data_IF_326485429682
#
_entry.id   IF_326485429682
#
_cell.length_a   1.000
_cell.length_b   1.000
_cell.length_c   1.000
_cell.angle_alpha   90.00
_cell.angle_beta   90.00
_cell.angle_gamma   90.00
#
_symmetry.space_group_name_H-M   'P 1'
#
loop_
_entity.id
_entity.type
_entity.pdbx_description
1 polymer ?
#
# COMPACT_ATOMS: atom_id res chain seq x y z
N UNK A 1 -4.64 -12.57 30.51
CA UNK A 1 -4.89 -13.13 29.13
C UNK A 1 -6.55 -12.78 29.18
N UNK A 2 -6.21 -12.04 28.07
CA UNK A 2 -7.69 -11.68 27.76
C UNK A 2 -8.24 -11.83 26.32
N UNK A 3 -9.27 -12.53 26.98
CA UNK A 3 -10.24 -13.69 25.77
C UNK A 3 -10.75 -12.84 24.85
N UNK A 4 -10.15 -11.95 23.79
CA UNK A 4 -11.14 -11.66 22.51
C UNK A 4 -12.00 -11.87 22.24
N UNK A 5 -13.63 -11.49 22.60
CA UNK A 5 -14.97 -12.27 22.19
C UNK A 5 -14.56 -12.40 20.93
N UNK A 6 -15.05 -13.52 20.83
CA UNK A 6 -15.04 -13.98 19.00
C UNK A 6 -16.31 -13.34 19.00
N UNK A 7 -16.08 -12.35 17.01
CA UNK A 7 -17.32 -12.14 16.47
C UNK A 7 -18.66 -12.72 16.17
N UNK A 8 -19.60 -12.06 16.30
CA UNK A 8 -21.05 -12.67 16.53
C UNK A 8 -21.35 -13.29 15.01
N UNK A 9 -21.94 -13.79 14.42
CA UNK A 9 -22.27 -14.27 12.88
C UNK A 9 -23.23 -12.59 12.80
N UNK A 10 -23.50 -11.98 13.59
CA UNK A 10 -24.58 -10.93 13.13
C UNK A 10 -23.30 -10.09 12.97
N UNK A 11 -22.04 -9.70 13.44
CA UNK A 11 -20.87 -8.64 13.04
C UNK A 11 -19.92 -9.25 11.83
N UNK A 12 -20.05 -10.64 11.70
CA UNK A 12 -19.03 -10.91 10.86
C UNK A 12 -20.07 -10.51 9.38
N UNK A 13 -21.42 -11.33 9.27
CA UNK A 13 -22.24 -10.61 8.36
C UNK A 13 -22.08 -8.99 7.70
N UNK A 14 -22.13 -7.82 9.01
CA UNK A 14 -21.36 -6.81 8.44
C UNK A 14 -20.83 -6.62 8.02
N UNK A 15 -19.41 -7.19 8.46
CA UNK A 15 -17.69 -7.00 7.58
C UNK A 15 -18.02 -7.35 6.26
N UNK A 16 -18.77 -8.39 6.15
CA UNK A 16 -18.54 -9.09 4.25
C UNK A 16 -19.59 -8.02 3.83
N UNK A 17 -20.52 -7.80 4.36
CA UNK A 17 -21.73 -6.10 3.45
C UNK A 17 -21.08 -5.29 3.44
N UNK A 18 -19.86 -4.93 4.13
CA UNK A 18 -19.16 -3.48 4.14
C UNK A 18 -18.08 -3.90 3.13
N UNK A 19 -17.06 -5.01 3.56
CA UNK A 19 -15.98 -5.36 2.14
C UNK A 19 -16.74 -5.13 1.01
N UNK A 20 -17.94 -5.92 1.00
CA UNK A 20 -18.77 -6.34 -0.63
C UNK A 20 -18.85 -4.89 -1.48
N UNK A 21 -19.46 -3.97 -0.42
CA UNK A 21 -19.66 -2.38 -0.65
C UNK A 21 -18.42 -1.51 -1.35
N UNK A 22 -17.73 -2.12 -0.53
CA UNK A 22 -15.95 -1.30 -0.34
C UNK A 22 -15.52 -1.61 -1.99
N UNK A 23 -15.95 -2.98 -2.05
CA UNK A 23 -15.18 -3.74 -3.41
C UNK A 23 -16.00 -2.90 -4.58
N UNK A 24 -16.68 -3.07 -4.48
CA UNK A 24 -18.22 -2.73 -5.88
C UNK A 24 -17.98 -1.11 -6.05
N UNK A 25 -17.64 0.32 -5.07
CA UNK A 25 -17.31 0.98 -4.94
C UNK A 25 -16.14 1.32 -5.61
N UNK A 26 -14.68 0.42 -5.26
CA UNK A 26 -13.20 0.94 -5.36
C UNK A 26 -13.72 0.87 -6.79
N UNK A 27 -14.48 -0.27 -7.99
CA UNK A 27 -14.57 0.01 -9.17
C UNK A 27 -14.79 1.09 -10.03
N UNK A 28 -16.13 1.63 -9.02
CA UNK A 28 -17.21 2.44 -9.57
C UNK A 28 -16.25 4.10 -9.53
N UNK A 29 -15.46 4.16 -8.74
CA UNK A 29 -14.37 5.41 -8.63
C UNK A 29 -13.19 5.25 -9.44
N UNK A 30 -12.56 3.87 -9.44
CA UNK A 30 -11.40 4.39 -11.31
C UNK A 30 -12.24 3.79 -12.27
N UNK A 31 -13.48 3.55 -12.56
CA UNK A 31 -13.73 3.71 -13.76
C UNK A 31 -14.47 4.57 -14.32
N UNK A 32 -15.13 5.01 -13.52
CA UNK A 32 -15.78 6.63 -13.43
C UNK A 32 -16.00 8.34 -12.64
N UNK A 33 -14.27 7.70 -11.91
CA UNK A 33 -14.25 9.07 -11.45
C UNK A 33 -15.53 9.00 -9.94
N UNK A 34 -14.84 10.42 -9.24
CA UNK A 34 -15.42 10.57 -8.16
C UNK A 34 -17.30 10.44 -8.35
N UNK A 35 -17.70 11.17 -9.71
CA UNK A 35 -19.23 11.28 -9.98
C UNK A 35 -20.36 10.25 -10.37
N UNK A 36 -19.12 9.22 -10.80
CA UNK A 36 -20.13 7.69 -10.93
C UNK A 36 -20.32 7.01 -10.00
N UNK A 37 -19.58 7.74 -8.58
CA UNK A 37 -20.83 6.68 -7.13
C UNK A 37 -21.72 7.41 -6.89
N UNK A 38 -22.54 6.58 -6.88
CA UNK A 38 -24.05 6.76 -6.70
C UNK A 38 -24.60 5.94 -5.43
N UNK A 39 -24.87 6.24 -3.90
CA UNK A 39 -25.01 5.34 -3.31
C UNK A 39 -26.18 3.84 -3.81
N UNK A 40 -26.97 4.97 -4.20
CA UNK A 40 -28.37 3.65 -4.82
C UNK A 40 -27.82 2.86 -5.53
N UNK A 41 -27.20 3.12 -6.66
CA UNK A 41 -26.85 2.26 -7.99
C UNK A 41 -25.40 0.98 -7.20
N UNK A 42 -24.33 1.86 -5.90
CA UNK A 42 -23.88 0.53 -5.39
C UNK A 42 -24.90 0.00 -4.28
N UNK A 43 -25.63 1.02 -3.68
CA UNK A 43 -26.46 -0.96 -2.53
C UNK A 43 -27.21 -1.36 -3.67
N UNK A 44 -28.07 -1.29 -5.21
CA UNK A 44 -28.75 -1.99 -5.72
C UNK A 44 -27.82 -3.12 -6.44
N UNK A 45 -26.31 -2.88 -6.69
CA UNK A 45 -24.99 -3.92 -6.81
C UNK A 45 -24.48 -4.94 -6.07
N UNK A 46 -24.76 -4.50 -5.30
CA UNK A 46 -24.25 -5.24 -3.75
C UNK A 46 -25.54 -5.85 -2.87
N UNK A 47 -26.80 -5.72 -3.64
CA UNK A 47 -28.00 -6.21 -3.08
C UNK A 47 -28.58 -5.94 -1.58
N UNK A 48 -28.00 -4.79 -1.10
CA UNK A 48 -28.50 -3.94 0.22
C UNK A 48 -29.39 -3.13 -0.19
N UNK A 49 -30.03 -2.26 0.93
CA UNK A 49 -30.74 -0.93 0.94
C UNK A 49 -29.70 0.26 0.91
N UNK A 50 -30.03 1.15 0.38
CA UNK A 50 -29.62 2.57 0.36
C UNK A 50 -28.99 2.98 1.73
N UNK A 51 -29.78 2.61 2.73
CA UNK A 51 -29.90 3.13 3.97
C UNK A 51 -29.02 2.25 4.86
N UNK A 52 -28.80 0.75 4.41
CA UNK A 52 -27.60 0.51 4.99
C UNK A 52 -25.75 0.78 4.30
N UNK A 53 -26.06 1.89 2.89
CA UNK A 53 -24.80 2.28 2.69
C UNK A 53 -24.65 3.49 3.78
N UNK A 54 -25.19 4.53 3.84
CA UNK A 54 -25.76 5.60 4.46
C UNK A 54 -25.43 4.63 6.56
N UNK A 55 -26.11 3.74 6.75
CA UNK A 55 -25.30 3.88 7.65
C UNK A 55 -24.16 2.92 7.86
N UNK A 56 -23.39 2.65 6.91
CA UNK A 56 -21.73 2.18 7.17
C UNK A 56 -21.00 3.49 6.64
N UNK A 57 -21.25 4.22 6.33
CA UNK A 57 -20.36 5.57 5.66
C UNK A 57 -20.39 6.13 6.00
N UNK A 58 -22.11 7.05 6.48
CA UNK A 58 -22.43 8.75 6.76
C UNK A 58 -22.37 9.30 5.25
N UNK A 59 -22.71 8.38 4.41
CA UNK A 59 -22.58 8.84 2.94
C UNK A 59 -21.60 8.82 1.59
N UNK A 60 -21.92 9.69 0.60
CA UNK A 60 -20.52 9.42 -0.19
C UNK A 60 -19.28 9.56 -0.18
N UNK A 61 -19.21 10.82 0.90
CA UNK A 61 -17.75 11.55 1.18
C UNK A 61 -16.96 10.56 2.11
N UNK A 62 -18.09 9.94 3.41
CA UNK A 62 -17.26 9.13 4.31
C UNK A 62 -17.40 7.90 3.74
N UNK A 63 -18.05 7.53 2.22
CA UNK A 63 -16.99 6.01 1.71
C UNK A 63 -16.33 6.28 0.72
N UNK A 64 -15.94 7.59 0.42
CA UNK A 64 -14.75 7.82 -0.56
C UNK A 64 -13.72 7.93 0.73
N UNK A 65 -13.46 8.21 1.97
CA UNK A 65 -12.65 8.28 3.19
C UNK A 65 -12.83 6.40 3.28
N UNK A 66 -13.51 5.95 3.44
CA UNK A 66 -13.71 4.58 3.95
C UNK A 66 -12.75 3.54 2.79
N UNK A 67 -12.93 4.17 1.69
CA UNK A 67 -12.22 3.59 0.29
C UNK A 67 -10.52 3.87 0.40
N UNK A 68 -10.59 4.84 0.75
CA UNK A 68 -8.61 5.14 0.64
C UNK A 68 -8.07 4.05 2.44
N UNK A 69 -8.71 4.57 3.02
CA UNK A 69 -8.41 3.76 4.57
C UNK A 69 -8.42 2.22 4.22
N UNK A 70 -9.49 1.79 3.67
CA UNK A 70 -9.20 0.05 2.88
C UNK A 70 -8.16 -0.02 2.08
N UNK A 71 -7.99 0.76 1.87
CA UNK A 71 -6.82 0.40 0.67
C UNK A 71 -5.22 0.35 1.05
N UNK A 72 -5.36 1.51 1.97
CA UNK A 72 -3.62 1.29 2.34
C UNK A 72 -4.61 0.26 4.10
N UNK A 73 -5.08 -0.34 4.16
CA UNK A 73 -5.68 -1.68 5.49
C UNK A 73 -5.03 -2.92 4.86
N UNK A 74 -5.15 -2.95 3.47
CA UNK A 74 -5.25 -4.00 2.47
C UNK A 74 -4.14 -4.39 2.27
N UNK A 75 -3.15 -2.80 2.15
CA UNK A 75 -2.10 -3.29 1.73
C UNK A 75 -0.82 -3.49 3.01
N UNK A 76 -1.32 -2.71 4.24
CA UNK A 76 -1.00 -3.07 5.23
C UNK A 76 -0.72 -4.71 5.82
N UNK A 77 -2.33 -5.28 5.43
CA UNK A 77 -2.34 -6.69 5.89
C UNK A 77 -1.54 -7.69 5.25
N UNK A 78 -1.23 -6.96 3.35
CA UNK A 78 -0.06 -8.10 2.95
C UNK A 78 1.42 -7.52 3.65
N UNK A 79 1.88 -6.55 4.24
CA UNK A 79 2.80 -6.36 4.12
C UNK A 79 3.37 -6.89 5.62
N UNK A 80 2.17 -6.98 6.53
CA UNK A 80 2.19 -7.73 7.61
C UNK A 80 2.31 -9.21 7.67
N UNK A 81 2.20 -10.05 6.55
CA UNK A 81 2.03 -11.35 6.25
C UNK A 81 3.87 -11.82 6.10
N UNK A 82 5.01 -10.74 5.88
CA UNK A 82 6.15 -10.59 5.82
C UNK A 82 6.47 -10.71 7.04
N UNK A 83 7.39 -11.73 7.59
CA UNK A 83 7.85 -11.58 9.12
C UNK A 83 8.80 -10.85 9.55
N UNK A 84 8.35 -10.19 10.95
CA UNK A 84 9.25 -9.01 11.33
C UNK A 84 10.98 -9.61 12.21
N UNK A 85 11.05 -10.78 12.06
CA UNK A 85 12.42 -11.72 12.47
C UNK A 85 12.94 -12.07 11.34
N UNK A 86 12.43 -11.60 10.18
CA UNK A 86 13.09 -11.91 9.00
C UNK A 86 14.85 -11.02 8.76
N UNK A 87 15.79 -11.24 8.27
CA UNK A 87 16.94 -9.94 8.33
C UNK A 87 16.30 -9.52 7.36
N UNK A 88 16.63 -7.86 7.83
CA UNK A 88 16.63 -6.44 7.51
C UNK A 88 16.55 -6.44 6.12
N UNK A 89 17.85 -6.76 5.20
CA UNK A 89 17.56 -6.78 3.81
C UNK A 89 16.78 -7.39 3.04
N UNK A 90 16.64 -8.79 3.21
CA UNK A 90 15.51 -9.94 2.94
C UNK A 90 14.01 -9.49 2.84
N UNK A 91 13.96 -8.82 4.49
CA UNK A 91 12.62 -8.38 4.69
C UNK A 91 12.36 -7.22 4.08
N UNK A 92 13.52 -6.15 3.41
CA UNK A 92 12.98 -5.20 2.41
C UNK A 92 12.23 -5.50 0.93
N UNK A 93 13.13 -6.62 0.28
CA UNK A 93 12.74 -7.45 -0.61
C UNK A 93 11.60 -8.05 -0.83
N UNK A 94 11.22 -8.84 0.63
CA UNK A 94 9.80 -9.68 1.12
C UNK A 94 8.69 -8.57 1.21
N UNK A 95 9.11 -6.94 1.43
CA UNK A 95 8.19 -6.06 1.29
C UNK A 95 7.62 -5.74 0.27
N UNK A 96 9.02 -5.75 -0.53
CA UNK A 96 8.76 -5.09 -1.78
C UNK A 96 7.66 -5.96 -2.79
N UNK A 97 7.80 -7.35 -2.58
CA UNK A 97 7.10 -8.64 -3.25
C UNK A 97 5.44 -8.63 -2.86
N UNK A 98 5.89 -8.00 -1.36
CA UNK A 98 4.03 -8.09 -0.93
C UNK A 98 3.14 -6.92 -1.44
N UNK A 99 4.01 -5.76 -1.36
CA UNK A 99 3.32 -4.54 -2.27
C UNK A 99 2.83 -4.87 -3.78
N UNK A 100 4.08 -5.36 -4.42
CA UNK A 100 3.64 -5.29 -6.07
C UNK A 100 2.62 -7.06 -6.04
N UNK A 101 2.24 -7.54 -5.00
CA UNK A 101 1.19 -8.71 -5.15
C UNK A 101 -0.25 -8.39 -4.91
N UNK A 102 -0.42 -7.42 -3.54
CA UNK A 102 -0.97 -6.53 -3.90
C UNK A 102 -2.03 -5.47 -4.54
N UNK A 103 -0.69 -5.05 -5.40
CA UNK A 103 -1.53 -3.52 -6.44
C UNK A 103 -1.96 -4.62 -7.36
N UNK A 104 -1.42 -5.82 -7.69
CA UNK A 104 -1.75 -6.69 -8.96
C UNK A 104 -3.18 -8.02 -8.33
N UNK A 105 -3.16 -8.09 -7.77
CA UNK A 105 -4.47 -8.42 -6.69
C UNK A 105 -6.03 -7.58 -6.65
N UNK A 106 -5.36 -6.25 -6.14
CA UNK A 106 -6.16 -5.16 -5.93
C UNK A 106 -5.92 -3.84 -6.99
N UNK A 107 -5.92 -3.82 -7.84
CA UNK A 107 -5.75 -2.80 -8.82
C UNK A 107 -6.80 -1.94 -8.68
N UNK A 108 -8.20 -1.93 -8.24
CA UNK A 108 -9.12 -0.64 -8.23
C UNK A 108 -8.18 -0.08 -6.67
N UNK A 109 -8.16 -0.56 -5.56
CA UNK A 109 -7.53 -0.72 -4.50
C UNK A 109 -6.13 0.25 -4.61
N UNK A 110 -5.15 -0.39 -5.35
CA UNK A 110 -3.91 0.11 -6.01
C UNK A 110 -4.75 1.56 -6.70
N UNK A 111 -5.25 1.36 -7.52
CA UNK A 111 -5.48 2.53 -8.14
C UNK A 111 -5.88 4.28 -7.70
N UNK A 112 -6.49 3.60 -6.60
CA UNK A 112 -7.06 4.70 -5.46
C UNK A 112 -5.93 5.74 -4.41
N UNK A 113 -4.74 4.52 -4.08
CA UNK A 113 -3.72 5.21 -3.30
C UNK A 113 -2.94 5.96 -4.13
N UNK A 114 -2.69 5.97 -5.71
CA UNK A 114 -1.95 6.60 -6.50
C UNK A 114 -2.89 8.16 -7.07
N UNK A 115 -4.35 7.66 -7.26
CA UNK A 115 -4.87 8.17 -8.26
C UNK A 115 -5.03 9.71 -8.46
N UNK A 116 -4.80 10.30 -9.51
CA UNK A 116 -5.12 11.56 -10.26
C UNK A 116 -6.58 11.72 -9.69
N UNK A 117 -7.65 10.69 -10.27
CA UNK A 117 -8.88 11.30 -9.76
C UNK A 117 -9.54 12.06 -9.03
N UNK A 118 -8.93 12.69 -7.95
CA UNK A 118 -8.79 13.34 -7.11
C UNK A 118 -7.55 14.29 -6.62
N UNK A 119 -8.23 15.85 -7.33
CA UNK A 119 -6.45 16.49 -7.91
C UNK A 119 -6.17 16.63 -6.45
N UNK A 120 -4.85 16.70 -6.05
CA UNK A 120 -4.24 16.92 -4.69
C UNK A 120 -3.95 18.79 -4.93
N UNK A 121 -4.81 19.53 -4.03
CA UNK A 121 -4.88 20.98 -3.76
C UNK A 121 -3.18 21.41 -3.88
N UNK A 122 -3.22 22.40 -5.05
CA UNK A 122 -1.43 22.62 -5.34
C UNK A 122 -0.54 23.03 -3.93
N UNK A 123 -1.78 23.67 -2.58
CA UNK A 123 -1.24 24.18 -0.90
C UNK A 123 -1.06 22.54 -0.43
N UNK A 124 -1.35 21.42 -0.59
CA UNK A 124 -1.07 20.34 -0.33
C UNK A 124 0.07 19.58 -0.65
N UNK A 125 0.55 19.77 -2.26
CA UNK A 125 1.43 19.66 -3.29
C UNK A 125 2.62 19.73 -2.14
N UNK A 126 2.66 20.64 -1.74
CA UNK A 126 4.39 21.22 -1.05
C UNK A 126 4.52 21.36 0.00
N UNK A 127 2.93 21.74 1.11
CA UNK A 127 2.57 22.23 1.85
C UNK A 127 2.73 21.12 3.05
N UNK A 128 3.78 21.35 4.18
CA UNK A 128 3.66 20.71 5.88
C UNK A 128 2.41 20.58 6.23
N UNK A 129 1.81 19.37 6.65
CA UNK A 129 1.19 19.28 7.87
C UNK A 129 1.94 19.49 9.46
N UNK A 130 0.88 20.26 10.24
CA UNK A 130 1.15 20.57 11.30
C UNK A 130 2.39 19.95 12.20
N UNK A 131 2.84 18.22 11.94
CA UNK A 131 3.20 17.64 12.36
C UNK A 131 4.97 17.36 11.42
N UNK A 132 5.29 18.13 10.35
CA UNK A 132 6.01 18.06 9.56
C UNK A 132 6.10 16.91 8.74
N UNK A 133 4.85 16.45 8.21
CA UNK A 133 4.03 15.12 7.23
C UNK A 133 3.98 16.09 6.16
N UNK A 134 4.21 15.37 4.80
CA UNK A 134 3.48 15.61 3.45
C UNK A 134 1.89 15.26 3.82
N UNK A 135 1.10 16.79 3.55
CA UNK A 135 -0.25 17.15 3.85
C UNK A 135 -1.05 16.47 3.21
N UNK A 136 -0.39 15.67 1.83
CA UNK A 136 -1.17 15.34 1.07
C UNK A 136 -1.69 13.61 1.61
N UNK A 137 -2.71 13.71 1.97
CA UNK A 137 -3.39 11.83 1.49
C UNK A 137 -3.04 11.17 3.22
N UNK A 138 -2.25 12.03 4.13
CA UNK A 138 -1.30 11.39 5.30
C UNK A 138 -1.02 10.59 5.22
N UNK A 139 -0.22 10.05 4.19
CA UNK A 139 0.18 8.48 3.49
C UNK A 139 1.31 7.50 4.43
N UNK A 140 2.10 8.37 5.40
CA UNK A 140 3.00 8.59 5.87
C UNK A 140 2.34 8.22 7.43
N UNK A 141 0.89 8.54 8.14
CA UNK A 141 0.44 8.24 8.76
C UNK A 141 -0.23 6.57 8.55
N UNK A 142 -0.30 6.23 8.05
CA UNK A 142 -0.67 5.14 8.16
C UNK A 142 0.71 3.57 8.09
N UNK A 143 -0.65 2.63 8.19
CA UNK A 143 0.01 1.34 9.41
C UNK A 143 1.14 0.88 7.79
N UNK A 144 1.01 0.65 6.72
CA UNK A 144 2.17 0.07 5.88
C UNK A 144 3.17 1.27 5.44
N UNK A 145 2.95 2.24 5.46
CA UNK A 145 4.48 3.40 6.01
C UNK A 145 5.43 2.71 6.66
N UNK A 146 4.47 2.72 7.96
CA UNK A 146 5.38 2.55 9.19
C UNK A 146 6.21 0.98 9.30
N UNK A 147 5.37 0.37 8.34
CA UNK A 147 6.03 -1.58 8.16
C UNK A 147 7.23 -1.14 7.60
N UNK A 148 7.62 -0.68 6.19
CA UNK A 148 8.47 -0.35 5.45
C UNK A 148 9.53 0.28 6.46
N UNK A 149 9.19 1.45 7.15
CA UNK A 149 10.40 2.63 7.70
C UNK A 149 10.92 1.83 8.33
N UNK A 150 9.98 1.40 9.47
CA UNK A 150 10.41 0.13 10.27
C UNK A 150 11.90 -0.82 9.94
N UNK A 151 11.32 -1.28 8.80
CA UNK A 151 12.01 -2.78 8.03
C UNK A 151 13.12 -1.23 7.70
N UNK A 152 13.39 -0.13 7.30
CA UNK A 152 14.50 0.39 6.71
C UNK A 152 15.20 0.64 7.81
N UNK A 153 14.49 1.46 8.88
CA UNK A 153 15.38 2.01 10.18
C UNK A 153 16.27 0.86 10.62
N UNK A 154 16.24 -0.32 10.50
CA UNK A 154 16.37 -1.86 11.19
C UNK A 154 17.25 -2.04 10.18
N UNK A 155 17.75 -1.61 8.83
CA UNK A 155 18.74 -1.71 7.75
C UNK A 155 19.60 -0.46 8.52
N UNK A 156 18.86 0.53 8.58
CA UNK A 156 20.13 1.67 8.83
C UNK A 156 20.64 1.20 10.56
N UNK A 157 20.11 0.82 11.59
CA UNK A 157 20.39 0.46 12.83
C UNK A 157 21.48 -0.41 13.03
N UNK A 158 21.64 -1.62 11.81
CA UNK A 158 23.02 -2.94 11.45
C UNK A 158 23.96 -2.04 10.42
N UNK A 159 23.58 -1.15 9.59
CA UNK A 159 24.46 -0.32 9.19
C UNK A 159 24.45 -1.09 7.74
N UNK A 160 23.53 -1.67 7.03
CA UNK A 160 23.16 -2.20 5.79
C UNK A 160 23.16 -1.10 4.78
N UNK A 161 21.90 -0.25 5.51
CA UNK A 161 22.03 1.31 4.70
C UNK A 161 22.29 2.47 5.30
N UNK A 162 22.85 3.82 4.78
CA UNK A 162 23.26 4.87 4.81
C UNK A 162 22.63 5.53 5.99
N UNK A 163 23.15 6.03 7.43
CA UNK A 163 22.37 7.06 8.46
C UNK A 163 22.53 8.10 8.04
N UNK A 164 23.45 8.49 7.47
CA UNK A 164 23.55 10.20 7.13
C UNK A 164 22.42 10.13 6.06
N UNK A 165 21.73 9.29 5.36
CA UNK A 165 20.59 9.93 4.38
C UNK A 165 19.58 10.14 4.65
N UNK A 166 19.45 9.35 5.62
CA UNK A 166 17.74 9.53 6.99
C UNK A 166 17.14 8.25 6.04
N UNK A 167 16.37 7.49 7.29
CA UNK A 167 15.43 6.20 6.94
C UNK A 167 14.24 6.67 6.18
N UNK A 168 13.48 7.85 6.49
CA UNK A 168 12.36 8.39 5.79
C UNK A 168 12.71 8.48 4.02
N UNK A 169 14.01 9.97 3.94
CA UNK A 169 14.18 9.21 2.76
C UNK A 169 14.71 7.80 2.02
N UNK A 170 14.97 7.38 2.53
CA UNK A 170 15.62 5.52 2.18
C UNK A 170 13.99 5.08 1.67
N UNK A 171 13.46 4.79 2.40
CA UNK A 171 11.97 4.58 2.96
C UNK A 171 10.88 4.79 1.36
N UNK A 172 11.14 6.27 1.55
CA UNK A 172 10.27 7.17 0.32
C UNK A 172 10.91 6.96 -1.63
N UNK A 173 12.64 6.63 -1.15
CA UNK A 173 13.30 6.23 -2.75
C UNK A 173 12.96 4.77 -3.14
N UNK A 174 12.63 3.85 -2.32
CA UNK A 174 12.78 2.37 -1.83
C UNK A 174 10.79 2.02 -2.56
N UNK A 175 10.67 2.62 -1.97
CA UNK A 175 8.82 3.19 -2.30
C UNK A 175 8.86 3.21 -3.19
N UNK A 176 9.16 4.79 -3.79
CA UNK A 176 8.91 5.04 -4.97
C UNK A 176 9.19 3.90 -6.29
N UNK A 177 9.94 3.32 -6.33
CA UNK A 177 10.59 2.46 -6.96
C UNK A 177 9.89 1.74 -7.47
N UNK A 178 9.07 1.33 -6.22
CA UNK A 178 8.37 -0.32 -6.28
C UNK A 178 7.08 -0.13 -6.34
N UNK A 179 6.40 1.11 -6.28
CA UNK A 179 5.64 1.94 -7.14
C UNK A 179 5.41 2.27 -8.45
N UNK A 180 6.38 3.12 -8.85
CA UNK A 180 6.69 3.04 -10.18
C UNK A 180 6.67 1.73 -11.09
N UNK A 181 7.52 0.87 -10.48
CA UNK A 181 7.30 -0.56 -11.38
C UNK A 181 5.56 -1.13 -11.21
N UNK A 182 5.12 -1.14 -10.49
CA UNK A 182 3.63 -1.49 -10.08
C UNK A 182 2.75 -1.07 -11.46
N UNK A 183 3.04 0.40 -11.18
CA UNK A 183 2.23 1.44 -12.01
C UNK A 183 2.43 0.92 -12.94
N UNK A 184 3.46 1.12 -13.57
CA UNK A 184 3.97 0.67 -15.22
C UNK A 184 3.32 -0.63 -15.14
N UNK A 185 3.34 -1.83 -14.60
CA UNK A 185 2.82 -3.34 -15.05
C UNK A 185 1.15 -3.43 -15.13
N UNK A 186 0.77 -2.37 -13.93
CA UNK A 186 -0.85 -2.81 -14.18
C UNK A 186 -1.27 -1.53 -15.34
N UNK A 187 -0.47 -0.67 -15.83
CA UNK A 187 -0.79 -0.10 -17.30
C UNK A 187 -0.23 -0.41 -18.33
N UNK A 188 0.27 -2.17 -18.26
CA UNK A 188 0.05 -2.94 -19.38
C UNK A 188 1.60 -2.69 -20.25
N UNK A 189 2.52 -1.53 -19.98
CA UNK A 189 3.68 -1.55 -20.81
C UNK A 189 4.89 -2.61 -20.66
N UNK A 190 4.45 -3.66 -20.48
CA UNK A 190 5.46 -4.78 -20.38
C UNK A 190 4.41 -6.38 -21.39
N UNK A 191 5.35 -7.28 -22.20
CA UNK A 191 4.91 -7.76 -23.15
C UNK A 191 4.79 -8.79 -22.23
N UNK A 192 5.04 -9.57 -21.09
CA UNK A 192 4.23 -10.69 -20.93
C UNK A 192 4.15 -11.14 -19.13
N UNK A 193 4.27 -11.43 -18.47
CA UNK A 193 3.91 -11.32 -16.73
C UNK A 193 5.89 -11.48 -16.29
N UNK A 194 6.35 -12.25 -16.94
CA UNK A 194 7.76 -12.61 -17.00
C UNK A 194 8.36 -11.76 -17.44
N UNK A 195 8.11 -10.49 -18.22
CA UNK A 195 9.11 -9.51 -19.11
C UNK A 195 9.14 -8.76 -17.66
N UNK A 196 7.52 -8.29 -16.90
CA UNK A 196 7.18 -7.33 -15.98
C UNK A 196 7.84 -8.03 -14.92
N UNK A 197 8.17 -9.16 -13.95
CA UNK A 197 8.81 -9.50 -13.03
C UNK A 197 9.85 -9.59 -13.37
N UNK A 198 11.05 -9.71 -14.05
CA UNK A 198 12.16 -9.23 -14.19
C UNK A 198 12.61 -8.24 -14.82
N UNK A 199 11.96 -7.65 -14.70
CA UNK A 199 11.86 -5.87 -15.18
C UNK A 199 12.16 -5.33 -13.62
N UNK A 200 11.15 -5.90 -13.02
CA UNK A 200 10.71 -5.31 -11.21
C UNK A 200 12.00 -6.03 -10.20
N UNK A 201 12.44 -7.30 -10.48
CA UNK A 201 13.88 -7.80 -10.00
C UNK A 201 14.87 -7.27 -10.52
N UNK A 202 15.26 -6.87 -11.51
CA UNK A 202 16.49 -5.91 -11.85
C UNK A 202 16.58 -4.54 -11.46
N UNK A 203 15.09 -4.34 -11.23
CA UNK A 203 15.56 -2.68 -10.80
C UNK A 203 15.32 -2.71 -9.57
N UNK A 204 14.72 -3.16 -8.95
CA UNK A 204 14.87 -3.31 -7.09
C UNK A 204 15.79 -3.41 -6.73
N UNK A 205 16.33 -4.84 -7.14
CA UNK A 205 17.85 -4.91 -6.78
C UNK A 205 19.02 -3.98 -7.34
N UNK A 206 18.98 -3.25 -8.58
CA UNK A 206 19.79 -2.35 -8.71
C UNK A 206 19.89 -0.81 -7.48
N UNK A 207 18.26 -0.49 -7.30
CA UNK A 207 17.94 0.83 -6.24
C UNK A 207 19.18 -0.38 -5.31
N UNK A 208 18.48 -1.07 -4.66
CA UNK A 208 19.07 -1.44 -3.21
C UNK A 208 20.80 -1.46 -3.39
N UNK A 209 20.86 -2.11 -4.38
CA UNK A 209 22.76 -2.31 -4.15
C UNK A 209 23.37 -0.89 -4.17
N UNK A 210 22.58 0.38 -4.89
CA UNK A 210 22.94 1.27 -5.15
C UNK A 210 23.12 2.27 -3.67
N UNK A 211 22.04 1.74 -2.83
CA UNK A 211 21.51 2.09 -1.70
C UNK A 211 22.44 1.88 -0.45
N UNK A 212 22.94 0.58 -0.84
CA UNK A 212 23.79 -0.52 0.39
C UNK A 212 24.86 0.44 0.64
N UNK A 213 25.27 0.09 1.75
CA UNK A 213 27.21 0.03 2.36
C UNK A 213 28.16 -0.44 2.01
N UNK A 214 29.65 -0.41 2.09
CA UNK A 214 30.16 -1.92 1.94
C UNK A 214 29.51 -2.97 2.98
N UNK A 215 29.32 -2.97 4.29
CA UNK A 215 28.50 -3.95 5.11
C UNK A 215 27.30 -4.27 4.27
N UNK A 216 26.54 -3.48 3.63
CA UNK A 216 25.23 -4.05 3.23
C UNK A 216 25.73 -5.34 2.23
N UNK A 217 26.36 -4.18 1.22
CA UNK A 217 26.87 -5.09 -0.22
C UNK A 217 27.51 -6.75 0.20
N UNK A 218 28.57 -6.50 1.35
CA UNK A 218 28.64 -8.26 2.14
C UNK A 218 28.00 -8.94 2.35
N UNK A 219 26.60 -8.52 2.99
CA UNK A 219 25.57 -9.02 3.33
C UNK A 219 24.60 -9.76 2.89
N UNK A 220 24.51 -8.87 1.32
CA UNK A 220 23.19 -9.39 0.18
C UNK A 220 24.27 -10.78 -0.47
N UNK A 221 25.85 -10.15 -0.93
CA UNK A 221 26.60 -11.35 -1.66
C UNK A 221 26.50 -12.60 -0.60
N UNK A 222 26.87 -12.57 0.52
CA UNK A 222 26.37 -13.74 1.58
C UNK A 222 24.79 -14.19 1.07
N UNK A 223 24.17 -14.11 1.00
CA UNK A 223 22.78 -14.72 0.79
C UNK A 223 22.86 -15.45 -0.70
N UNK A 224 23.59 -14.68 -2.12
CA UNK A 224 23.62 -15.85 -2.77
C UNK A 224 24.43 -16.90 -2.93
N UNK A 225 25.15 -16.96 -1.99
CA UNK A 225 26.26 -18.49 -1.71
C UNK A 225 25.46 -19.30 -0.81
N UNK A 226 24.27 -19.18 0.04
CA UNK A 226 23.93 -19.71 1.15
C UNK A 226 21.96 -20.41 0.23
N UNK A 227 22.15 -20.19 -0.87
CA UNK A 227 20.68 -20.89 -1.84
C UNK A 227 21.53 -21.36 -2.83
#
# INVERSE_FOLDING_TARGET
>A
MSMGTEPSAADARRSAQREALLDAASEMLVHGGPDAISLRKLATRVGTSTMAVYTAFGGKEGLITALFEEAYDRLAAAEEAVPKNREPLRRLHDLALAYRSFALKNPSYYALMISSTLPVPDALRHGEAADGNPAARNVTGHRSYRIMLDAVTACVGEGSLPAHIGADVLADALWAAVHGLCSLELAGFHASAEAAEKRFNVTTGAILRGLLTPKGLKKLDGFSRAE
#
